data_IF_758397607385
#
_entry.id   IF_758397607385
#
_cell.length_a   1.000
_cell.length_b   1.000
_cell.length_c   1.000
_cell.angle_alpha   90.00
_cell.angle_beta   90.00
_cell.angle_gamma   90.00
#
_symmetry.space_group_name_H-M   'P 1'
#
loop_
_entity.id
_entity.type
_entity.pdbx_description
1 polymer ?
#
# COMPACT_ATOMS: atom_id res chain seq x y z
N UNK A 1 -5.58 -20.75 26.19
CA UNK A 1 -6.26 -20.12 25.42
C UNK A 1 -5.04 -19.81 24.14
N UNK A 2 -5.27 -20.08 22.97
CA UNK A 2 -4.36 -19.73 21.56
C UNK A 2 -4.04 -18.27 21.07
N UNK A 3 -5.02 -17.80 21.93
CA UNK A 3 -4.53 -15.95 21.06
C UNK A 3 -6.20 -15.26 22.05
N UNK A 4 -5.53 -14.30 22.20
CA UNK A 4 -5.68 -13.26 22.89
C UNK A 4 -6.43 -12.10 22.11
N UNK A 5 -7.36 -11.48 21.86
CA UNK A 5 -7.79 -10.31 21.37
C UNK A 5 -7.34 -9.09 22.15
N UNK A 6 -6.84 -8.61 21.19
CA UNK A 6 -6.07 -7.16 21.29
C UNK A 6 -6.92 -6.21 21.54
N UNK A 7 -7.16 -5.39 20.21
CA UNK A 7 -7.55 -4.15 19.73
C UNK A 7 -8.28 -4.88 18.12
N UNK A 8 -9.09 -3.76 17.66
CA UNK A 8 -9.42 -3.91 15.88
C UNK A 8 -8.23 -3.24 15.19
N UNK A 9 -7.47 -4.08 14.19
CA UNK A 9 -6.42 -3.82 13.43
C UNK A 9 -6.55 -3.36 12.44
N UNK A 10 -6.97 -1.77 12.53
CA UNK A 10 -6.71 -0.64 11.38
C UNK A 10 -5.51 -0.64 11.38
N UNK A 11 -4.96 -0.06 12.84
CA UNK A 11 -3.66 0.46 12.17
C UNK A 11 -2.14 -0.32 13.06
N UNK A 12 -1.26 -0.35 12.65
CA UNK A 12 -0.41 -1.05 13.94
C UNK A 12 0.93 0.01 13.95
N UNK A 13 1.28 -0.51 15.30
CA UNK A 13 3.01 0.46 15.09
C UNK A 13 3.95 0.50 14.61
N UNK A 14 4.86 1.16 14.50
CA UNK A 14 5.66 0.71 13.27
C UNK A 14 6.71 2.05 13.49
N UNK A 15 7.82 1.37 13.62
CA UNK A 15 9.19 2.40 14.19
C UNK A 15 10.29 1.95 13.15
N UNK A 16 9.69 3.48 11.77
CA UNK A 16 11.32 3.40 11.11
C UNK A 16 12.72 3.44 10.96
N UNK A 17 13.60 2.60 9.93
CA UNK A 17 14.86 2.54 10.27
C UNK A 17 15.31 4.33 9.43
N UNK A 18 14.48 4.80 8.52
CA UNK A 18 14.67 5.91 7.98
C UNK A 18 13.20 6.72 7.72
N UNK A 19 13.39 7.76 8.12
CA UNK A 19 11.93 8.84 7.67
C UNK A 19 11.07 8.79 6.81
N UNK A 20 9.80 8.31 7.34
CA UNK A 20 8.63 8.05 6.13
C UNK A 20 7.81 9.18 6.38
N UNK A 21 7.14 9.66 4.91
CA UNK A 21 6.06 10.74 4.39
C UNK A 21 4.31 10.18 4.81
N UNK A 22 3.92 11.14 5.16
CA UNK A 22 2.53 10.65 4.76
C UNK A 22 1.86 10.30 3.38
N UNK A 23 1.27 9.43 3.34
CA UNK A 23 0.96 8.51 2.29
C UNK A 23 1.87 7.43 1.61
N UNK A 24 3.00 7.23 2.44
CA UNK A 24 3.86 6.08 1.76
C UNK A 24 3.40 5.05 2.34
N UNK A 25 3.95 4.18 0.84
CA UNK A 25 3.52 2.89 1.17
C UNK A 25 4.52 2.28 1.92
N UNK A 26 4.50 0.94 3.05
CA UNK A 26 5.38 0.64 3.73
C UNK A 26 5.43 -1.31 3.62
N UNK A 27 6.31 -1.69 3.24
CA UNK A 27 5.97 -3.32 3.08
C UNK A 27 6.92 -4.10 4.31
N UNK A 28 6.52 -4.18 5.18
CA UNK A 28 6.97 -5.35 6.39
C UNK A 28 7.17 -6.50 5.85
N UNK A 29 7.68 -7.27 5.20
CA UNK A 29 7.97 -8.49 4.26
C UNK A 29 6.72 -8.63 3.79
N UNK A 30 5.84 -9.57 3.65
CA UNK A 30 4.69 -9.86 3.77
C UNK A 30 3.20 -8.25 3.77
N UNK A 31 3.46 -8.01 4.72
CA UNK A 31 2.61 -6.85 5.13
C UNK A 31 2.45 -5.90 4.24
N UNK A 32 1.52 -4.78 3.54
CA UNK A 32 1.67 -3.30 3.14
C UNK A 32 0.63 -2.82 4.01
N UNK A 33 1.43 -1.62 4.47
CA UNK A 33 0.58 -0.58 5.51
C UNK A 33 0.92 0.81 4.75
N UNK A 34 0.12 1.81 5.13
CA UNK A 34 0.37 3.37 4.54
C UNK A 34 0.39 3.86 5.83
N UNK A 35 1.58 4.90 5.77
CA UNK A 35 1.70 5.98 6.56
C UNK A 35 0.23 7.30 6.38
N UNK A 36 0.01 7.34 7.89
CA UNK A 36 -1.18 8.09 7.49
C UNK A 36 -0.62 9.41 8.07
N UNK A 37 0.63 9.77 8.75
CA UNK A 37 1.30 10.56 8.95
C UNK A 37 2.78 10.95 9.14
N UNK A 38 3.71 11.77 8.99
CA UNK A 38 4.90 11.38 8.85
C UNK A 38 5.42 10.88 10.03
N UNK A 39 6.69 10.30 9.60
CA UNK A 39 7.46 9.41 10.96
C UNK A 39 8.76 9.50 11.05
N UNK A 40 9.18 10.09 12.24
CA UNK A 40 10.94 10.29 11.91
C UNK A 40 11.68 8.95 12.17
N UNK A 41 12.68 9.08 11.54
CA UNK A 41 13.50 7.80 12.11
C UNK A 41 13.93 7.04 13.03
N UNK A 42 13.73 6.31 13.54
CA UNK A 42 13.61 5.77 14.64
C UNK A 42 12.24 6.01 15.83
N UNK A 43 11.66 6.92 15.28
CA UNK A 43 10.35 7.06 16.05
C UNK A 43 9.27 6.66 16.06
N UNK A 44 8.36 6.10 17.25
CA UNK A 44 7.33 5.59 16.98
C UNK A 44 5.99 5.90 16.24
N UNK A 45 5.51 5.39 15.22
CA UNK A 45 4.41 5.86 14.74
C UNK A 45 3.31 4.90 14.07
N UNK A 46 2.18 4.80 12.95
CA UNK A 46 1.44 3.89 12.88
C UNK A 46 1.41 3.23 11.44
N UNK A 47 1.00 2.51 10.84
CA UNK A 47 0.84 2.08 9.57
C UNK A 47 -0.70 1.79 9.96
N UNK A 48 -1.70 2.38 8.70
CA UNK A 48 -3.01 2.07 8.45
C UNK A 48 -2.65 0.29 7.50
N UNK A 49 -3.08 -0.75 8.06
CA UNK A 49 -3.77 -1.95 7.32
C UNK A 49 -4.80 -2.32 7.15
N UNK A 50 -5.85 -1.32 7.15
CA UNK A 50 -7.33 -1.59 6.31
C UNK A 50 -7.68 0.10 6.08
N UNK A 51 -8.47 0.38 5.11
CA UNK A 51 -9.59 0.90 4.66
C UNK A 51 -8.95 0.87 3.37
N UNK A 52 -9.64 2.15 3.04
CA UNK A 52 -10.08 2.18 1.00
C UNK A 52 -8.79 3.64 0.76
N UNK A 53 -7.91 3.45 0.08
CA UNK A 53 -6.74 4.33 -0.16
C UNK A 53 -6.91 4.26 -2.08
N UNK A 54 -6.24 5.99 -2.67
CA UNK A 54 -6.10 6.26 -3.49
C UNK A 54 -4.95 5.76 -3.90
N UNK A 55 -4.13 4.57 -4.62
CA UNK A 55 -2.54 4.56 -4.71
C UNK A 55 -2.39 4.60 -5.99
N UNK A 56 -0.96 5.09 -6.33
CA UNK A 56 -0.29 5.57 -7.30
C UNK A 56 -0.46 3.92 -8.26
N UNK A 57 -0.72 3.88 -9.18
CA UNK A 57 -0.84 2.80 -10.39
C UNK A 57 0.31 3.00 -11.01
N UNK A 58 0.81 1.76 -11.68
CA UNK A 58 1.36 1.51 -13.19
C UNK A 58 0.63 1.43 -14.11
N UNK A 59 0.68 2.14 -14.88
CA UNK A 59 -0.05 2.18 -16.42
C UNK A 59 -0.57 1.18 -16.92
N UNK A 60 -1.76 0.49 -16.14
CA UNK A 60 -2.26 -0.72 -16.69
C UNK A 60 -4.08 -0.33 -16.56
N UNK A 61 -4.74 -1.32 -17.24
CA UNK A 61 -5.84 -1.85 -16.82
C UNK A 61 -6.24 -2.58 -15.41
N UNK A 62 -6.51 -2.05 -14.23
CA UNK A 62 -7.16 -2.86 -13.47
C UNK A 62 -8.70 -2.73 -12.90
N UNK A 63 -9.29 -4.61 -13.49
CA UNK A 63 -10.62 -4.26 -12.94
C UNK A 63 -11.02 -4.92 -11.73
N UNK A 64 -12.13 -3.92 -11.53
CA UNK A 64 -12.88 -4.34 -9.92
C UNK A 64 -12.75 -5.31 -9.72
N UNK A 65 -12.46 -5.72 -8.17
CA UNK A 65 -11.96 -6.76 -7.55
C UNK A 65 -11.17 -7.55 -8.04
N UNK A 66 -9.88 -7.12 -9.08
CA UNK A 66 -8.32 -7.37 -9.19
C UNK A 66 -7.35 -7.40 -7.48
N UNK A 67 -7.11 -8.94 -7.55
CA UNK A 67 -6.09 -8.27 -6.53
C UNK A 67 -4.89 -7.49 -7.03
N UNK A 68 -4.48 -6.42 -6.53
CA UNK A 68 -3.55 -5.52 -6.35
C UNK A 68 -2.56 -6.06 -5.83
N UNK A 69 -1.07 -5.56 -6.06
CA UNK A 69 -0.11 -5.72 -5.57
C UNK A 69 1.08 -4.51 -5.82
N UNK A 70 1.73 -4.07 -4.49
CA UNK A 70 2.63 -3.56 -4.37
C UNK A 70 3.76 -3.97 -5.09
N UNK A 71 4.17 -3.32 -6.25
CA UNK A 71 5.83 -3.37 -7.09
C UNK A 71 6.63 -1.93 -6.50
N UNK A 72 7.51 -2.19 -5.53
CA UNK A 72 8.10 -1.33 -4.92
C UNK A 72 9.32 -0.47 -5.84
N UNK A 73 9.67 -0.89 -6.73
CA UNK A 73 10.43 -0.44 -7.39
C UNK A 73 9.26 -0.37 -9.32
N UNK A 74 8.17 -0.31 -9.23
CA UNK A 74 7.55 0.02 -10.30
C UNK A 74 6.97 1.65 -10.52
N UNK A 75 7.16 1.99 -12.03
CA UNK A 75 6.66 2.95 -12.05
C UNK A 75 5.55 3.68 -12.84
N UNK A 76 5.03 4.32 -11.39
CA UNK A 76 3.64 5.21 -11.44
C UNK A 76 3.54 6.32 -12.67
N UNK A 77 1.77 5.75 -12.87
CA UNK A 77 1.59 7.07 -14.02
C UNK A 77 2.11 8.76 -13.74
N UNK A 78 1.50 8.89 -12.40
CA UNK A 78 2.37 10.67 -12.08
C UNK A 78 2.96 10.44 -11.28
N UNK A 79 3.68 9.31 -10.99
CA UNK A 79 4.63 9.58 -9.67
C UNK A 79 6.25 9.47 -10.28
N UNK A 80 7.08 9.37 -9.28
CA UNK A 80 8.78 9.13 -9.85
C UNK A 80 8.79 7.82 -10.61
N UNK A 81 9.62 7.60 -11.25
CA UNK A 81 9.88 6.33 -12.01
C UNK A 81 11.21 5.70 -11.13
N UNK A 82 10.38 4.34 -10.86
CA UNK A 82 11.27 3.76 -9.63
C UNK A 82 10.82 3.44 -8.42
N UNK A 83 9.57 4.26 -8.26
CA UNK A 83 9.72 5.09 -6.70
C UNK A 83 8.30 3.99 -6.27
N UNK A 84 7.74 3.18 -6.77
CA UNK A 84 6.73 2.55 -6.77
C UNK A 84 5.49 2.52 -7.26
N UNK A 85 5.04 1.45 -7.37
CA UNK A 85 3.44 1.64 -7.77
C UNK A 85 2.73 0.33 -7.76
N UNK A 86 1.09 0.32 -7.58
CA UNK A 86 -0.05 -0.22 -7.46
C UNK A 86 0.03 -1.26 -9.01
N UNK A 87 0.12 -2.41 -8.90
CA UNK A 87 -0.29 -3.57 -9.88
C UNK A 87 -1.29 -4.38 -9.76
N UNK A 88 -1.50 -5.18 -11.07
CA UNK A 88 -2.05 -6.70 -11.13
C UNK A 88 -1.55 -7.97 -11.14
N UNK A 89 -0.25 -7.33 -11.21
CA UNK A 89 0.49 -8.14 -11.30
C UNK A 89 1.44 -8.99 -9.69
N UNK A 90 1.11 -10.33 -9.76
CA UNK A 90 1.47 -10.99 -8.66
C UNK A 90 3.08 -11.32 -8.48
N UNK A 91 3.94 -11.41 -9.06
CA UNK A 91 5.07 -11.66 -9.41
C UNK A 91 5.99 -10.55 -8.93
N UNK A 92 6.73 -11.11 -8.07
CA UNK A 92 8.13 -10.32 -7.18
C UNK A 92 6.80 -9.27 -6.19
N UNK A 93 5.90 -8.96 -6.34
CA UNK A 93 5.11 -7.99 -5.62
C UNK A 93 4.68 -8.20 -4.31
N UNK A 94 3.99 -7.61 -3.72
CA UNK A 94 3.72 -8.11 -2.59
C UNK A 94 1.65 -7.31 -2.41
N UNK A 95 1.12 -8.56 -2.43
CA UNK A 95 -0.31 -8.19 -2.23
C UNK A 95 -1.01 -7.15 -1.25
N UNK A 96 -1.32 -6.45 -1.52
CA UNK A 96 -2.06 -5.28 -0.70
C UNK A 96 -3.27 -4.96 -0.41
N UNK A 97 -4.41 -5.75 -1.98
CA UNK A 97 -5.88 -5.71 -1.73
C UNK A 97 -6.43 -5.69 -2.87
N UNK A 98 -7.70 -5.06 -3.17
CA UNK A 98 -8.46 -5.47 -4.01
C UNK A 98 -9.00 -4.22 -4.29
N UNK A 99 -9.03 -4.16 -5.88
CA UNK A 99 -9.33 -3.06 -6.79
C UNK A 99 -10.94 -2.38 -6.34
N UNK A 100 -11.34 -1.59 -5.95
CA UNK A 100 -12.94 -1.61 -5.70
C UNK A 100 -13.29 -0.97 -7.03
N UNK A 101 -12.70 -0.44 -8.53
CA UNK A 101 -13.67 0.08 -9.61
C UNK A 101 -12.35 -0.35 -10.78
N UNK A 102 -13.18 -0.27 -11.77
CA UNK A 102 -11.98 0.49 -13.10
C UNK A 102 -11.28 1.12 -13.28
N UNK A 103 -10.07 0.91 -13.74
CA UNK A 103 -9.12 2.03 -13.84
C UNK A 103 -8.74 1.84 -15.43
N UNK A 104 -8.45 3.15 -15.95
CA UNK A 104 -7.56 3.08 -17.36
C UNK A 104 -6.24 2.58 -17.22
N UNK A 105 -5.27 2.63 -18.23
CA UNK A 105 -4.03 2.63 -18.47
C UNK A 105 -3.33 4.09 -18.05
N UNK A 106 -4.24 5.05 -18.33
CA UNK A 106 -3.70 7.04 -18.29
C UNK A 106 -4.21 7.14 -17.13
N UNK A 107 -4.77 6.88 -16.26
CA UNK A 107 -5.45 6.94 -14.85
C UNK A 107 -4.15 7.07 -13.77
N UNK A 108 -3.70 7.66 -12.88
CA UNK A 108 -3.21 7.97 -12.33
C UNK A 108 -3.09 7.32 -10.68
N UNK A 109 -4.05 6.65 -9.99
CA UNK A 109 -4.66 6.01 -8.78
C UNK A 109 -5.66 4.94 -9.55
N UNK A 110 -5.63 3.89 -8.77
CA UNK A 110 -6.55 2.88 -8.13
C UNK A 110 -6.56 3.06 -7.16
N UNK A 111 -8.32 2.84 -6.63
CA UNK A 111 -8.76 2.51 -5.65
C UNK A 111 -8.73 1.38 -4.77
N UNK A 112 -7.94 1.00 -3.55
CA UNK A 112 -7.28 0.25 -3.43
C UNK A 112 -8.45 -0.58 -1.81
N UNK A 113 -9.24 -1.34 -1.66
CA UNK A 113 -9.45 -2.00 -0.54
C UNK A 113 -8.11 -2.48 0.76
N UNK A 114 -7.67 -2.25 1.38
CA UNK A 114 -6.42 -2.51 1.87
C UNK A 114 -7.27 -3.82 2.96
N UNK A 115 -6.17 -4.68 2.36
CA UNK A 115 -6.56 -5.83 3.00
C UNK A 115 -4.99 -6.72 3.63
#
# INVERSE_FOLDING_TARGET
MQATYIKVGREIDYTPSSAVSAGDVVVQVNLVGIATEDIAASALGSLAVSGIFDVDQNAEIIVAGDAVYWDADGNSVSGTAGAGAATATATDNTFMGYAQALTAATDSYVRVVLR
#
